data_IF_681452286191
#
_entry.id   IF_681452286191
#
_cell.length_a   1.000
_cell.length_b   1.000
_cell.length_c   1.000
_cell.angle_alpha   90.00
_cell.angle_beta   90.00
_cell.angle_gamma   90.00
#
_symmetry.space_group_name_H-M   'P 1'
#
loop_
_entity.id
_entity.type
_entity.pdbx_description
1 polymer ?
#
# COMPACT_ATOMS: atom_id res chain seq x y z
N UNK A 1 -22.00 9.76 41.42
CA UNK A 1 -21.58 9.87 40.74
C UNK A 1 -20.31 10.15 40.47
N UNK A 2 -19.86 9.52 39.66
CA UNK A 2 -17.86 9.50 39.85
C UNK A 2 -17.81 11.17 39.56
N UNK A 3 -16.69 11.63 39.53
CA UNK A 3 -16.26 12.69 39.47
C UNK A 3 -14.99 13.16 37.79
N UNK A 4 -16.02 13.14 37.06
CA UNK A 4 -15.41 12.81 35.71
C UNK A 4 -14.77 14.37 35.27
N UNK A 5 -14.30 14.47 36.22
CA UNK A 5 -13.25 16.19 36.40
C UNK A 5 -12.62 16.51 34.72
N UNK A 6 -12.31 15.13 33.92
CA UNK A 6 -11.73 15.49 32.57
C UNK A 6 -12.31 14.77 31.08
N UNK A 7 -13.34 14.57 31.34
CA UNK A 7 -14.31 13.85 30.36
C UNK A 7 -14.98 15.01 29.56
N UNK A 8 -15.07 14.77 28.33
CA UNK A 8 -15.75 15.63 27.67
C UNK A 8 -15.06 17.47 27.97
N UNK A 9 -13.74 17.76 28.56
CA UNK A 9 -13.55 19.04 28.62
C UNK A 9 -11.88 19.30 27.61
N UNK A 10 -11.77 20.32 27.21
CA UNK A 10 -11.01 21.07 26.22
C UNK A 10 -9.51 21.09 26.53
N UNK A 11 -8.74 20.01 26.74
CA UNK A 11 -7.57 19.63 27.00
C UNK A 11 -6.62 19.76 25.98
N UNK A 12 -5.01 20.30 26.69
CA UNK A 12 -3.94 20.10 25.48
C UNK A 12 -3.94 18.46 25.56
N UNK A 13 -3.29 18.56 24.21
CA UNK A 13 -2.79 16.96 23.40
C UNK A 13 -1.63 16.90 24.22
N UNK A 14 -0.79 15.90 24.43
CA UNK A 14 0.57 15.81 25.02
C UNK A 14 1.55 15.74 24.44
N UNK A 15 0.98 15.65 22.91
CA UNK A 15 2.05 15.99 22.16
C UNK A 15 1.64 17.21 21.35
N UNK A 16 0.88 18.11 21.26
CA UNK A 16 0.72 19.32 20.40
C UNK A 16 2.36 20.70 20.81
N UNK A 17 2.80 20.25 22.29
CA UNK A 17 3.95 21.17 22.18
C UNK A 17 5.18 21.23 21.29
N UNK A 18 5.48 20.10 20.89
CA UNK A 18 6.51 19.72 20.27
C UNK A 18 5.72 19.32 18.91
N UNK A 19 5.14 19.63 18.26
CA UNK A 19 4.34 19.37 17.66
C UNK A 19 4.27 21.31 16.77
N UNK A 20 3.64 21.87 17.60
CA UNK A 20 3.66 23.01 17.68
C UNK A 20 4.85 24.28 17.43
N UNK A 21 6.17 23.34 17.84
CA UNK A 21 7.68 24.19 17.95
C UNK A 21 8.85 23.71 16.91
N UNK A 22 7.90 22.57 16.21
CA UNK A 22 8.95 21.53 15.32
C UNK A 22 9.78 20.93 15.56
N UNK A 23 9.55 20.49 17.08
CA UNK A 23 10.48 19.87 17.65
C UNK A 23 10.36 18.15 17.56
N UNK A 24 8.50 17.81 17.15
CA UNK A 24 8.61 16.48 16.80
C UNK A 24 9.27 15.91 15.38
N UNK A 25 9.94 15.17 15.42
CA UNK A 25 10.28 14.50 14.05
C UNK A 25 9.25 13.56 13.38
N UNK A 26 8.73 14.08 12.32
CA UNK A 26 8.15 13.03 11.09
C UNK A 26 9.32 12.13 10.44
N UNK A 27 9.11 11.13 9.83
CA UNK A 27 9.95 10.31 8.82
C UNK A 27 10.74 11.15 7.77
N UNK A 28 10.30 11.85 7.51
CA UNK A 28 11.06 12.56 6.41
C UNK A 28 12.14 13.68 6.93
N UNK A 29 12.12 13.82 7.92
CA UNK A 29 13.15 14.56 9.30
C UNK A 29 14.29 13.67 9.96
N UNK A 30 14.20 12.00 9.49
CA UNK A 30 14.72 11.27 10.14
C UNK A 30 16.11 10.62 9.27
N UNK A 31 17.20 11.13 9.84
CA UNK A 31 18.05 9.88 8.78
C UNK A 31 19.34 9.65 9.48
N UNK A 32 19.75 8.21 9.05
CA UNK A 32 20.83 7.31 9.95
C UNK A 32 21.65 7.03 9.44
N UNK A 33 23.06 6.75 9.84
CA UNK A 33 24.35 6.58 9.63
C UNK A 33 24.16 5.37 8.48
N UNK A 34 24.41 5.57 7.64
CA UNK A 34 24.56 4.61 6.27
C UNK A 34 23.70 4.31 5.35
N UNK A 35 22.06 4.83 5.74
CA UNK A 35 21.15 4.70 5.23
C UNK A 35 21.23 4.44 3.63
N UNK A 36 20.84 3.88 3.33
CA UNK A 36 20.20 4.02 1.59
C UNK A 36 18.62 4.14 1.64
N UNK A 37 18.19 4.29 -0.04
CA UNK A 37 17.08 5.06 -0.36
C UNK A 37 16.53 4.51 -1.47
N UNK A 38 15.45 3.83 -1.37
CA UNK A 38 14.30 2.65 -1.82
C UNK A 38 13.67 3.77 -2.64
N UNK A 39 13.48 3.73 -4.43
CA UNK A 39 12.79 3.83 -5.00
C UNK A 39 11.99 3.20 -5.79
N UNK A 40 10.40 2.92 -5.50
CA UNK A 40 9.62 1.84 -6.26
C UNK A 40 9.33 2.11 -7.85
N UNK A 41 9.50 0.79 -8.55
CA UNK A 41 9.59 1.03 -9.89
C UNK A 41 8.17 0.49 -10.26
N UNK A 42 7.10 1.34 -10.83
CA UNK A 42 5.80 1.36 -11.29
C UNK A 42 5.81 0.88 -12.20
N UNK A 43 4.57 0.01 -12.68
CA UNK A 43 3.51 0.00 -13.65
C UNK A 43 3.22 1.51 -14.42
N UNK A 44 3.80 0.92 -15.93
CA UNK A 44 3.60 2.61 -16.38
C UNK A 44 1.74 1.98 -17.23
N UNK A 45 1.40 0.60 -17.33
CA UNK A 45 0.20 0.20 -18.20
C UNK A 45 -1.06 -0.50 -16.95
N UNK A 46 -1.80 0.00 -17.56
CA UNK A 46 -3.53 -0.64 -16.34
C UNK A 46 -3.40 -1.81 -16.00
N UNK A 47 -3.15 -2.84 -17.28
CA UNK A 47 -3.49 -4.21 -17.61
C UNK A 47 -2.34 -5.24 -18.42
N UNK A 48 -2.03 -5.94 -17.97
CA UNK A 48 -1.22 -6.45 -18.86
C UNK A 48 0.04 -7.68 -18.41
N UNK A 49 1.31 -8.29 -19.10
CA UNK A 49 2.10 -9.07 -18.25
C UNK A 49 3.49 -8.20 -18.71
N UNK A 50 4.66 -8.81 -18.07
CA UNK A 50 5.83 -8.20 -18.49
C UNK A 50 7.01 -9.56 -18.84
N UNK A 51 7.58 -9.66 -19.46
CA UNK A 51 8.71 -10.45 -19.65
C UNK A 51 9.97 -10.16 -19.01
N UNK A 52 10.66 -9.22 -19.17
CA UNK A 52 12.38 -8.26 -19.28
C UNK A 52 11.63 -6.97 -18.52
N UNK A 53 12.87 -6.95 -17.63
CA UNK A 53 12.92 -5.67 -16.77
C UNK A 53 14.67 -5.75 -16.94
N UNK A 54 14.68 -4.82 -17.95
CA UNK A 54 15.92 -3.98 -18.57
C UNK A 54 16.57 -2.50 -17.42
N UNK A 55 17.57 -3.04 -16.32
CA UNK A 55 18.28 -2.46 -15.61
C UNK A 55 19.99 -1.15 -16.29
N UNK A 56 19.62 -1.49 -17.77
CA UNK A 56 21.02 -1.20 -18.63
C UNK A 56 21.70 0.40 -18.11
N UNK A 57 20.02 1.39 -18.34
CA UNK A 57 20.59 2.44 -17.73
C UNK A 57 20.72 2.90 -16.37
N UNK A 58 19.87 2.60 -15.68
CA UNK A 58 19.73 2.23 -13.96
C UNK A 58 21.10 2.40 -13.30
N UNK A 59 21.33 1.12 -13.47
CA UNK A 59 22.96 0.71 -12.51
C UNK A 59 24.10 1.38 -13.06
N UNK A 60 23.93 2.78 -14.84
CA UNK A 60 24.60 3.97 -14.25
C UNK A 60 24.75 5.02 -14.08
N UNK A 61 23.58 5.26 -13.21
CA UNK A 61 23.77 5.79 -12.46
C UNK A 61 24.46 5.87 -11.30
N UNK A 62 25.04 7.20 -10.70
CA UNK A 62 26.10 7.48 -9.70
C UNK A 62 25.29 6.89 -8.32
N UNK A 63 26.01 6.20 -7.63
CA UNK A 63 25.15 5.51 -6.01
C UNK A 63 24.24 4.73 -6.15
N UNK A 64 23.51 3.99 -7.95
CA UNK A 64 22.88 3.19 -7.38
C UNK A 64 23.85 1.74 -6.89
N UNK A 65 23.05 0.77 -6.11
CA UNK A 65 23.09 -0.13 -5.48
C UNK A 65 22.87 -1.49 -6.13
N UNK A 66 21.63 -1.60 -6.13
CA UNK A 66 21.24 -2.68 -6.24
C UNK A 66 19.29 -2.43 -6.86
N UNK A 67 18.71 -3.66 -7.65
CA UNK A 67 17.55 -3.73 -7.49
C UNK A 67 16.54 -5.13 -7.61
N UNK A 68 15.66 -4.59 -6.26
CA UNK A 68 15.25 -6.07 -5.63
C UNK A 68 13.77 -6.16 -5.94
N UNK A 69 13.21 -7.19 -6.72
CA UNK A 69 12.19 -7.68 -7.20
C UNK A 69 11.40 -9.00 -6.78
N UNK A 70 10.38 -9.16 -7.39
CA UNK A 70 9.90 -10.61 -6.80
C UNK A 70 10.56 -11.70 -7.13
N UNK A 71 11.76 -11.85 -7.92
CA UNK A 71 12.27 -12.95 -7.33
C UNK A 71 13.36 -13.03 -6.55
N UNK A 72 13.50 -11.55 -6.08
CA UNK A 72 14.29 -12.10 -4.05
C UNK A 72 13.28 -11.55 -2.83
N UNK A 73 12.37 -12.19 -2.84
CA UNK A 73 11.70 -12.46 -1.75
C UNK A 73 12.02 -13.82 -1.00
N UNK A 74 12.41 -14.16 -0.39
CA UNK A 74 12.98 -15.43 0.30
C UNK A 74 11.75 -16.30 0.55
N UNK A 75 10.56 -15.41 1.06
CA UNK A 75 9.36 -16.34 1.37
C UNK A 75 7.92 -16.38 0.40
N UNK A 76 6.95 -15.43 0.91
CA UNK A 76 5.78 -15.62 0.22
C UNK A 76 5.84 -14.17 -0.36
N UNK A 77 5.12 -13.80 -1.60
CA UNK A 77 5.26 -12.74 -2.19
C UNK A 77 3.64 -12.00 -2.30
N UNK A 78 3.32 -11.91 -0.63
CA UNK A 78 2.01 -11.57 -0.52
C UNK A 78 2.00 -10.63 0.51
N UNK A 79 1.44 -9.71 0.25
CA UNK A 79 0.79 -8.31 1.62
C UNK A 79 -0.67 -8.25 1.66
N UNK A 80 -1.53 -8.72 1.03
CA UNK A 80 -2.94 -8.41 1.03
C UNK A 80 -3.31 -8.63 2.58
N UNK A 81 -4.21 -7.46 2.72
CA UNK A 81 -4.08 -7.84 4.12
C UNK A 81 -5.96 -8.01 4.84
N UNK A 82 -6.92 -7.87 4.07
CA UNK A 82 -8.04 -8.74 4.47
C UNK A 82 -8.14 -10.24 3.09
N UNK A 83 -8.40 -9.92 2.06
CA UNK A 83 -7.97 -11.20 1.07
C UNK A 83 -6.48 -11.25 0.40
N UNK A 84 -6.14 -12.57 0.37
CA UNK A 84 -4.29 -12.47 0.84
C UNK A 84 -3.98 -12.63 -1.69
N UNK A 85 -4.36 -11.72 -1.87
CA UNK A 85 -4.32 -11.35 -3.12
C UNK A 85 -3.30 -10.25 -3.83
N UNK A 86 -2.74 -9.75 -3.37
CA UNK A 86 -1.80 -8.24 -3.24
C UNK A 86 -0.73 -8.92 -3.51
N UNK A 87 0.29 -9.00 -4.48
CA UNK A 87 1.72 -9.44 -4.26
C UNK A 87 2.47 -7.70 -3.49
N UNK A 88 3.59 -8.23 -3.42
CA UNK A 88 4.55 -7.29 -2.59
C UNK A 88 5.06 -6.02 -3.88
N UNK A 89 5.42 -7.19 -4.88
CA UNK A 89 6.16 -6.97 -5.93
C UNK A 89 5.08 -7.70 -7.22
N UNK A 90 4.80 -7.19 -8.17
CA UNK A 90 3.84 -7.81 -9.67
C UNK A 90 5.15 -8.86 -10.09
N UNK A 91 4.71 -9.73 -10.48
CA UNK A 91 5.58 -11.36 -11.03
C UNK A 91 4.40 -11.27 -12.14
N UNK A 92 5.14 -11.24 -13.66
CA UNK A 92 4.65 -11.26 -14.83
C UNK A 92 3.41 -11.07 -14.86
N UNK A 93 2.81 -10.52 -14.15
CA UNK A 93 1.12 -9.86 -14.62
C UNK A 93 1.24 -8.48 -13.54
N UNK A 94 0.86 -7.11 -14.45
CA UNK A 94 0.68 -5.68 -13.68
C UNK A 94 -1.29 -5.63 -13.62
N UNK A 95 -1.84 -5.11 -12.47
CA UNK A 95 -3.01 -5.16 -12.83
C UNK A 95 -3.22 -3.46 -12.78
N UNK A 96 -2.62 -3.11 -12.42
CA UNK A 96 -3.05 -1.10 -12.92
C UNK A 96 -2.04 -0.66 -12.96
N UNK A 97 -2.03 0.98 -12.95
CA UNK A 97 -1.10 2.02 -13.07
C UNK A 97 -0.32 2.31 -11.65
N UNK A 98 0.61 1.84 -11.24
CA UNK A 98 1.10 2.08 -9.96
C UNK A 98 1.12 0.59 -9.31
N UNK A 99 0.80 -0.47 -9.87
CA UNK A 99 1.72 -1.64 -9.64
C UNK A 99 3.15 -1.89 -9.59
N UNK A 100 3.16 -2.08 -8.14
CA UNK A 100 4.49 -1.96 -7.74
C UNK A 100 5.39 -3.70 -8.38
N UNK A 101 6.45 -3.32 -9.38
CA UNK A 101 6.95 -4.58 -9.85
C UNK A 101 8.87 -4.41 -9.66
N UNK A 102 9.50 -3.79 -8.41
CA UNK A 102 10.66 -3.72 -7.75
C UNK A 102 10.93 -2.11 -7.32
N UNK A 103 12.16 -2.31 -6.57
CA UNK A 103 12.55 -1.28 -5.97
C UNK A 103 13.78 -1.19 -6.32
N UNK A 104 14.28 0.19 -6.60
CA UNK A 104 15.87 0.52 -6.37
C UNK A 104 16.06 0.87 -5.63
N UNK A 105 17.91 0.59 -4.93
CA UNK A 105 18.28 0.85 -4.06
C UNK A 105 19.35 1.84 -4.24
N UNK A 106 19.99 2.98 -3.61
CA UNK A 106 20.84 3.63 -3.92
C UNK A 106 21.31 4.66 -3.43
N UNK A 107 22.54 5.05 -3.02
CA UNK A 107 23.34 5.65 -1.71
C UNK A 107 22.23 7.04 -1.57
N UNK A 108 21.77 7.57 -2.13
CA UNK A 108 20.93 9.22 -2.28
C UNK A 108 19.67 8.97 -2.49
N UNK A 109 18.57 9.66 -2.14
CA UNK A 109 17.54 9.90 -2.08
C UNK A 109 17.50 10.05 -4.08
N UNK A 110 17.90 10.82 -4.71
CA UNK A 110 18.20 11.59 -6.23
C UNK A 110 18.60 10.39 -6.51
N UNK A 111 19.58 9.76 -6.43
CA UNK A 111 19.98 8.57 -7.50
C UNK A 111 19.38 7.29 -7.11
N UNK A 112 18.53 7.16 -6.13
CA UNK A 112 17.54 6.44 -6.34
C UNK A 112 16.34 6.57 -7.25
N UNK A 113 15.23 7.71 -7.17
CA UNK A 113 14.64 8.69 -8.24
C UNK A 113 14.95 8.14 -9.31
N UNK A 114 16.19 8.84 -10.05
CA UNK A 114 16.75 8.83 -11.37
C UNK A 114 16.88 7.67 -11.69
N UNK A 115 17.62 6.68 -10.97
CA UNK A 115 17.61 5.22 -12.11
C UNK A 115 16.59 4.56 -11.62
N UNK A 116 15.73 4.07 -10.62
CA UNK A 116 14.04 3.73 -10.91
C UNK A 116 13.00 4.83 -12.44
N UNK A 117 13.63 6.03 -12.54
CA UNK A 117 12.96 6.34 -13.97
C UNK A 117 13.92 5.68 -15.09
N UNK A 118 14.74 5.19 -14.64
CA UNK A 118 15.46 4.71 -16.28
C UNK A 118 15.25 3.00 -15.83
N UNK A 119 14.81 2.33 -15.53
CA UNK A 119 14.27 1.05 -15.80
C UNK A 119 13.41 0.90 -16.63
N UNK A 120 13.45 0.12 -17.77
CA UNK A 120 12.72 -0.24 -18.65
C UNK A 120 12.01 -1.63 -18.47
N UNK A 121 10.98 -1.40 -18.62
CA UNK A 121 9.79 -2.58 -18.52
C UNK A 121 9.10 -3.27 -20.11
N UNK A 122 9.85 -4.41 -20.04
CA UNK A 122 8.99 -4.52 -21.62
C UNK A 122 7.38 -5.46 -21.62
N UNK A 123 6.32 -4.57 -21.47
CA UNK A 123 5.47 -5.15 -21.11
C UNK A 123 4.72 -5.38 -22.83
N UNK A 124 3.86 -6.75 -22.61
CA UNK A 124 2.56 -7.38 -23.16
C UNK A 124 1.34 -6.96 -22.52
N UNK A 125 1.19 -5.15 -23.08
CA UNK A 125 -0.28 -4.82 -22.41
C UNK A 125 -1.38 -5.68 -22.91
N UNK A 126 -2.59 -5.63 -22.29
CA UNK A 126 -4.19 -6.19 -22.36
C UNK A 126 -5.27 -5.33 -22.09
N UNK A 127 -6.20 -5.06 -22.90
CA UNK A 127 -7.48 -4.47 -22.53
C UNK A 127 -7.73 -4.61 -21.17
N UNK A 128 -7.82 -3.53 -20.66
CA UNK A 128 -8.06 -3.50 -18.93
C UNK A 128 -9.90 -3.32 -18.86
N UNK A 129 -10.67 -3.72 -17.69
CA UNK A 129 -12.07 -3.01 -18.12
C UNK A 129 -11.35 -1.71 -16.63
N UNK A 130 -12.50 -0.95 -17.46
CA UNK A 130 -11.96 0.54 -16.53
C UNK A 130 -13.15 1.12 -15.74
N UNK A 131 -14.51 0.27 -15.96
CA UNK A 131 -15.49 0.37 -14.94
C UNK A 131 -15.96 -0.30 -14.62
N UNK A 132 -17.10 -0.27 -13.51
CA UNK A 132 -17.96 -1.52 -12.40
C UNK A 132 -18.34 -1.90 -13.67
N UNK A 133 -19.29 -1.79 -14.59
CA UNK A 133 -20.16 -2.01 -15.24
C UNK A 133 -19.70 -3.04 -16.30
N UNK A 134 -17.96 -2.76 -16.91
CA UNK A 134 -17.42 -3.49 -17.94
C UNK A 134 -17.02 -4.50 -17.13
N UNK A 135 -16.70 -4.51 -15.59
CA UNK A 135 -15.92 -5.83 -14.99
C UNK A 135 -16.77 -6.78 -14.17
N UNK A 136 -18.22 -5.99 -13.88
CA UNK A 136 -19.12 -7.08 -14.01
C UNK A 136 -19.90 -7.73 -14.96
N UNK A 137 -19.61 -7.11 -16.24
CA UNK A 137 -20.38 -8.29 -17.43
C UNK A 137 -19.34 -8.79 -17.96
N UNK A 138 -17.71 -9.03 -17.69
CA UNK A 138 -16.96 -9.57 -17.96
C UNK A 138 -17.22 -11.15 -17.78
N UNK A 139 -16.60 -11.83 -18.82
CA UNK A 139 -16.71 -13.13 -19.29
C UNK A 139 -15.52 -14.03 -19.25
N UNK A 140 -14.29 -13.15 -19.21
CA UNK A 140 -12.81 -14.14 -19.66
C UNK A 140 -11.93 -12.38 -18.91
N UNK A 141 -10.51 -12.93 -19.09
CA UNK A 141 -9.64 -11.70 -18.90
C UNK A 141 -10.33 -11.32 -16.97
N UNK A 142 -10.99 -12.10 -16.28
CA UNK A 142 -10.53 -11.49 -14.56
C UNK A 142 -9.17 -11.54 -14.37
N UNK A 143 -9.10 -10.33 -13.67
CA UNK A 143 -8.39 -9.90 -12.60
C UNK A 143 -7.50 -10.82 -11.33
N UNK A 144 -8.65 -11.47 -11.06
CA UNK A 144 -8.28 -12.71 -10.59
C UNK A 144 -9.17 -13.79 -10.93
N UNK A 145 -9.97 -14.55 -10.17
CA UNK A 145 -10.54 -15.73 -10.35
C UNK A 145 -11.68 -15.47 -11.00
N UNK A 146 -12.16 -14.29 -10.44
CA UNK A 146 -13.36 -13.44 -10.86
C UNK A 146 -12.92 -12.31 -10.20
N UNK A 147 -13.78 -11.05 -11.23
CA UNK A 147 -14.11 -9.78 -10.81
C UNK A 147 -15.31 -9.38 -9.40
N UNK A 148 -15.99 -10.30 -9.33
CA UNK A 148 -16.73 -10.14 -7.82
C UNK A 148 -15.95 -10.14 -6.86
N UNK A 149 -15.28 -8.93 -6.25
CA UNK A 149 -15.09 -8.39 -5.11
C UNK A 149 -15.41 -9.43 -3.61
N UNK A 150 -16.55 -9.14 -3.75
CA UNK A 150 -17.53 -9.09 -2.59
C UNK A 150 -18.91 -9.09 -3.09
N UNK A 151 -19.92 -10.12 -2.39
CA UNK A 151 -21.23 -9.91 -2.41
C UNK A 151 -21.64 -9.71 -0.81
N UNK A 152 -22.50 -8.95 -0.26
CA UNK A 152 -23.06 -9.31 0.86
C UNK A 152 -25.19 -8.90 0.78
N UNK A 153 -25.63 -9.94 1.40
CA UNK A 153 -27.13 -9.69 1.09
C UNK A 153 -27.49 -9.41 2.64
N UNK A 154 -28.30 -8.06 2.60
CA UNK A 154 -28.92 -7.58 3.75
C UNK A 154 -30.44 -8.25 3.64
N UNK A 155 -30.91 -8.48 4.52
CA UNK A 155 -32.43 -9.03 4.65
C UNK A 155 -32.89 -9.06 5.68
N UNK A 156 -33.85 -8.25 5.96
CA UNK A 156 -35.27 -8.02 7.04
C UNK A 156 -36.41 -7.51 6.82
N UNK A 157 -37.38 -8.24 7.38
CA UNK A 157 -38.63 -7.89 7.41
C UNK A 157 -38.85 -8.81 5.87
N UNK A 158 -40.79 -8.16 5.37
CA UNK A 158 -41.26 -8.70 4.05
C UNK A 158 -41.04 -7.18 3.27
N UNK A 159 -40.45 -7.10 2.16
CA UNK A 159 -40.39 -6.06 1.63
C UNK A 159 -41.30 -5.70 0.81
N UNK A 160 -41.93 -7.31 0.04
CA UNK A 160 -43.40 -7.13 -0.81
C UNK A 160 -44.43 -6.42 0.06
N UNK A 161 -44.61 -6.87 1.20
CA UNK A 161 -45.44 -6.60 2.13
C UNK A 161 -45.36 -4.70 2.10
N UNK A 162 -44.07 -4.35 2.31
CA UNK A 162 -43.61 -3.35 2.81
C UNK A 162 -44.41 -2.46 1.23
N UNK A 163 -43.45 -2.90 0.24
CA UNK A 163 -44.18 -1.96 -1.04
C UNK A 163 -45.51 -1.77 -1.76
N UNK A 164 -45.94 -2.75 -1.17
CA UNK A 164 -47.60 -2.74 -1.36
C UNK A 164 -48.32 -1.83 -0.35
N UNK A 165 -47.81 -1.70 0.64
CA UNK A 165 -48.85 -1.29 1.56
C UNK A 165 -48.23 0.80 1.77
N UNK A 166 -47.41 0.95 0.83
CA UNK A 166 -46.64 2.41 0.90
C UNK A 166 -47.29 3.20 0.24
N UNK A 167 -47.64 4.27 0.94
CA UNK A 167 -48.62 5.71 0.29
C UNK A 167 -47.41 6.49 -0.54
N UNK A 168 -46.34 6.68 -0.69
CA UNK A 168 -45.70 7.06 -1.66
C UNK A 168 -43.92 5.88 -1.60
N UNK A 169 -43.60 5.73 -2.86
CA UNK A 169 -42.31 5.03 -3.02
C UNK A 169 -41.55 5.92 -3.86
N UNK A 170 -40.24 5.81 -3.07
CA UNK A 170 -38.99 6.79 -3.82
C UNK A 170 -38.22 6.09 -4.32
N UNK A 171 -37.48 6.33 -5.60
CA UNK A 171 -36.19 5.64 -6.01
C UNK A 171 -35.45 6.18 -6.58
N UNK A 172 -34.15 6.64 -6.00
CA UNK A 172 -33.55 7.38 -6.21
C UNK A 172 -31.86 6.92 -6.92
N UNK A 173 -31.02 7.24 -7.47
CA UNK A 173 -29.56 6.60 -8.16
C UNK A 173 -28.65 7.61 -7.61
N UNK A 174 -27.56 7.64 -6.83
CA UNK A 174 -26.92 8.51 -6.08
C UNK A 174 -25.03 7.78 -6.74
N UNK A 175 -24.33 8.61 -6.64
CA UNK A 175 -23.13 7.99 -7.29
C UNK A 175 -22.16 9.28 -6.48
N UNK A 176 -20.92 8.41 -5.65
CA UNK A 176 -19.83 9.73 -5.25
C UNK A 176 -18.64 9.21 -5.87
N UNK A 177 -17.80 10.25 -6.05
CA UNK A 177 -16.54 10.36 -6.97
C UNK A 177 -15.71 9.14 -6.27
N UNK A 178 -14.27 9.33 -7.28
CA UNK A 178 -13.13 8.70 -6.23
C UNK A 178 -12.89 9.71 -5.14
N UNK A 179 -12.61 9.81 -3.64
CA UNK A 179 -11.79 10.46 -3.31
C UNK A 179 -10.05 9.89 -2.40
N UNK A 180 -8.99 10.22 -2.41
CA UNK A 180 -8.00 10.54 -2.23
C UNK A 180 -7.66 11.15 -0.34
N UNK A 181 -7.17 10.35 0.75
CA UNK A 181 -6.98 10.88 2.36
C UNK A 181 -6.67 12.00 2.02
N UNK A 182 -5.35 12.66 0.94
CA UNK A 182 -4.83 13.35 0.92
C UNK A 182 -4.30 14.41 1.98
N UNK A 183 -3.12 13.27 3.38
CA UNK A 183 -2.81 13.62 4.12
C UNK A 183 -1.30 14.49 4.30
N UNK A 184 -1.28 14.94 4.93
CA UNK A 184 -0.17 16.25 4.32
C UNK A 184 1.26 15.78 4.02
N UNK A 185 1.64 14.59 5.54
CA UNK A 185 2.98 14.09 5.35
C UNK A 185 2.72 12.49 4.24
N UNK A 186 3.67 12.68 3.12
CA UNK A 186 3.63 11.58 2.66
C UNK A 186 4.22 10.54 2.97
N UNK A 187 3.87 9.24 2.39
CA UNK A 187 4.42 7.84 2.94
C UNK A 187 5.58 7.57 3.15
N UNK A 188 6.31 7.69 4.41
CA UNK A 188 7.58 6.76 4.36
C UNK A 188 7.54 5.56 5.56
N UNK A 189 8.74 5.27 5.28
CA UNK A 189 9.61 4.09 6.19
C UNK A 189 10.80 3.64 6.27
N UNK A 190 11.33 3.63 7.51
CA UNK A 190 12.96 3.56 7.63
C UNK A 190 13.16 2.14 7.95
N UNK A 191 13.67 0.96 7.35
CA UNK A 191 13.62 -0.14 7.78
C UNK A 191 15.61 -0.50 8.24
N UNK A 192 15.56 -1.12 9.28
CA UNK A 192 16.74 -1.96 9.23
C UNK A 192 16.59 -3.21 9.83
N UNK A 193 18.07 -3.82 9.78
CA UNK A 193 18.02 -5.45 9.68
C UNK A 193 19.38 -5.65 10.67
N UNK A 194 19.06 -6.18 11.54
CA UNK A 194 20.02 -6.57 12.70
C UNK A 194 20.98 -7.82 12.16
N UNK A 195 22.12 -8.14 12.56
CA UNK A 195 22.92 -9.23 12.08
C UNK A 195 22.30 -11.04 12.72
N UNK A 196 21.35 -11.06 13.81
CA UNK A 196 20.87 -12.44 13.64
C UNK A 196 19.76 -12.13 12.28
N UNK A 197 19.56 -11.52 12.16
CA UNK A 197 18.22 -11.57 10.58
C UNK A 197 17.03 -10.81 11.16
N UNK A 198 16.62 -10.14 12.58
CA UNK A 198 15.42 -9.59 13.34
C UNK A 198 15.33 -8.22 11.75
N UNK A 199 14.15 -7.77 12.04
CA UNK A 199 14.02 -6.87 11.27
C UNK A 199 13.14 -5.32 12.03
N UNK A 200 13.63 -4.31 11.92
CA UNK A 200 13.19 -3.59 12.81
C UNK A 200 12.51 -2.27 11.38
N UNK A 201 10.83 -1.80 11.71
CA UNK A 201 10.74 -0.58 10.50
C UNK A 201 10.07 0.14 12.07
N UNK A 202 10.45 1.60 11.14
CA UNK A 202 9.91 3.00 11.66
C UNK A 202 8.83 3.40 10.51
N UNK A 203 7.86 3.56 10.92
CA UNK A 203 6.67 4.10 9.55
C UNK A 203 5.65 4.84 9.68
N UNK A 204 5.08 5.62 8.91
CA UNK A 204 3.87 6.29 8.48
C UNK A 204 2.93 5.74 8.28
N UNK A 205 2.12 4.94 9.76
CA UNK A 205 1.27 3.88 9.45
C UNK A 205 0.31 4.11 10.50
N UNK A 206 -0.86 2.90 10.46
CA UNK A 206 -1.65 3.25 11.67
C UNK A 206 -1.95 1.99 12.48
N UNK A 207 -1.63 0.77 11.36
CA UNK A 207 -1.95 -0.01 12.29
C UNK A 207 -0.42 -1.27 11.83
N UNK A 208 0.55 -1.33 13.24
CA UNK A 208 2.08 -1.51 12.78
C UNK A 208 1.59 -3.33 12.92
N UNK A 209 0.89 -4.11 13.82
CA UNK A 209 0.41 -5.81 12.96
C UNK A 209 0.01 -5.74 11.73
N UNK A 210 -0.57 -5.31 11.00
CA UNK A 210 -0.96 -5.83 9.62
C UNK A 210 0.58 -5.70 8.67
N UNK A 211 1.32 -4.15 9.07
CA UNK A 211 2.76 -4.51 8.81
C UNK A 211 3.51 -5.44 8.89
N UNK A 212 3.94 -5.66 10.96
CA UNK A 212 4.42 -6.84 10.57
C UNK A 212 4.31 -8.27 10.35
N UNK A 213 2.91 -8.34 10.30
CA UNK A 213 2.04 -9.46 9.58
C UNK A 213 2.58 -10.02 8.13
N UNK A 214 3.04 -8.89 7.30
CA UNK A 214 3.47 -8.72 5.93
C UNK A 214 4.57 -9.00 5.81
N UNK A 215 5.51 -8.54 6.69
CA UNK A 215 7.13 -8.37 6.90
C UNK A 215 7.10 -10.10 7.04
N UNK A 216 6.92 -10.49 8.17
CA UNK A 216 6.93 -11.91 8.19
C UNK A 216 6.71 -12.80 7.75
N UNK A 217 5.26 -12.61 6.52
CA UNK A 217 5.29 -13.60 5.60
C UNK A 217 6.57 -13.56 4.29
N UNK A 218 6.47 -12.25 4.45
CA UNK A 218 7.90 -11.80 2.90
C UNK A 218 8.77 -12.16 3.43
N UNK A 219 9.16 -12.32 4.54
CA UNK A 219 10.66 -12.87 5.32
C UNK A 219 10.56 -14.18 5.02
N UNK A 220 9.96 -15.09 5.78
CA UNK A 220 9.62 -16.10 6.25
C UNK A 220 9.93 -16.51 7.61
N UNK A 221 9.93 -15.23 8.21
CA UNK A 221 10.22 -14.81 9.53
C UNK A 221 8.99 -15.14 10.60
N UNK A 222 9.67 -15.28 12.05
CA UNK A 222 8.42 -15.26 13.41
C UNK A 222 7.63 -13.84 13.41
N UNK A 223 7.24 -13.61 14.26
CA UNK A 223 6.73 -12.55 14.62
C UNK A 223 7.60 -11.60 15.43
N UNK A 224 8.41 -12.71 16.57
CA UNK A 224 9.36 -11.95 17.47
C UNK A 224 10.61 -11.36 16.80
N UNK A 225 10.83 -11.67 15.52
CA UNK A 225 11.48 -11.17 14.44
C UNK A 225 11.63 -10.37 14.13
N UNK A 226 10.49 -9.45 13.81
CA UNK A 226 9.95 -8.27 13.29
C UNK A 226 9.02 -7.52 14.34
N UNK A 227 10.03 -5.97 14.14
CA UNK A 227 9.38 -4.86 15.11
C UNK A 227 8.85 -3.91 14.28
N UNK A 228 7.62 -3.40 14.40
CA UNK A 228 6.90 -2.51 13.80
C UNK A 228 6.64 -0.77 14.56
N UNK A 229 7.12 0.00 14.68
CA UNK A 229 7.25 1.20 15.65
C UNK A 229 6.48 1.75 14.74
N UNK A 230 5.31 2.77 15.23
CA UNK A 230 4.84 4.11 14.62
C UNK A 230 5.65 4.74 14.91
N UNK A 231 5.63 5.96 13.71
CA UNK A 231 6.10 7.37 13.82
C UNK A 231 5.09 8.50 14.07
N UNK A 232 5.46 9.77 14.08
CA UNK A 232 4.34 10.74 14.65
C UNK A 232 4.03 10.72 13.32
N UNK A 233 2.21 10.70 13.58
CA UNK A 233 1.46 11.17 12.08
C UNK A 233 0.79 12.53 13.01
#
# INVERSE_FOLDING_TARGET
MDDLSIIGQSLSRPDAPEKTTGKTRFLTDISVKNMVYGAPVYSSIPYGEFTQIDLLDAEKVNGFIDFVSAKDIPAENQIGVIIQDQPLFAHKTVRYIGDSIGLVVAKTQEAALEAAGLVKINYLEKNPYLSIDESRDAIEKFIHETNLACHHRVRKGDIDSGFDKADQIIEARFKTPYQEHYYLEPQACIAFSDEDGSIKILGSLQCPFYVQKAVANVFGLSYDKVLVEQAPT
#
